data_IF_238248811134
#
_entry.id   IF_238248811134
#
_cell.length_a   1.000
_cell.length_b   1.000
_cell.length_c   1.000
_cell.angle_alpha   90.00
_cell.angle_beta   90.00
_cell.angle_gamma   90.00
#
_symmetry.space_group_name_H-M   'P 1'
#
loop_
_entity.id
_entity.type
_entity.pdbx_description
1 polymer ?
#
# COMPACT_ATOMS: atom_id res chain seq x y z
N UNK A 1 11.95 -11.04 -47.53
CA UNK A 1 12.62 -11.33 -45.94
C UNK A 1 11.20 -11.58 -45.09
N UNK A 2 11.00 -12.74 -44.65
CA UNK A 2 10.01 -13.17 -43.85
C UNK A 2 10.68 -12.99 -42.18
N UNK A 3 10.61 -11.88 -41.62
CA UNK A 3 10.39 -12.71 -40.20
C UNK A 3 10.11 -13.40 -39.27
N UNK A 4 10.46 -14.54 -39.03
CA UNK A 4 9.60 -15.53 -38.25
C UNK A 4 9.78 -15.10 -36.57
N UNK A 5 8.75 -14.46 -36.43
CA UNK A 5 8.45 -14.10 -34.76
C UNK A 5 8.57 -14.97 -34.08
N UNK A 6 9.32 -15.45 -33.95
CA UNK A 6 9.39 -16.69 -32.44
C UNK A 6 8.50 -16.71 -30.97
N UNK A 7 7.64 -17.53 -31.30
CA UNK A 7 6.62 -17.90 -30.22
C UNK A 7 7.03 -17.52 -28.91
N UNK A 8 7.21 -17.23 -27.91
CA UNK A 8 7.32 -16.84 -26.05
C UNK A 8 7.60 -18.39 -25.94
N UNK A 9 8.77 -18.92 -25.32
CA UNK A 9 9.29 -20.08 -24.78
C UNK A 9 8.10 -20.22 -23.71
N UNK A 10 7.17 -20.99 -23.82
CA UNK A 10 6.19 -21.48 -22.94
C UNK A 10 6.88 -21.89 -21.40
N UNK A 11 7.56 -22.70 -21.21
CA UNK A 11 8.52 -23.44 -20.06
C UNK A 11 8.68 -21.82 -19.31
N UNK A 12 9.64 -20.67 -19.94
CA UNK A 12 9.77 -19.58 -19.40
C UNK A 12 8.66 -19.08 -18.53
N UNK A 13 7.65 -18.36 -19.50
CA UNK A 13 6.08 -18.05 -18.90
C UNK A 13 5.18 -19.12 -17.49
N UNK A 14 5.90 -20.51 -17.70
CA UNK A 14 5.28 -21.28 -16.73
C UNK A 14 6.37 -21.11 -15.03
N UNK A 15 7.12 -21.20 -15.19
CA UNK A 15 8.47 -20.65 -14.59
C UNK A 15 8.02 -19.63 -14.11
N UNK A 16 8.30 -18.48 -14.55
CA UNK A 16 7.69 -16.87 -14.36
C UNK A 16 6.77 -16.92 -12.98
N UNK A 17 5.34 -17.42 -13.79
CA UNK A 17 4.24 -17.49 -13.16
C UNK A 17 4.02 -18.67 -11.53
N UNK A 18 4.82 -19.33 -11.65
CA UNK A 18 5.06 -20.31 -10.89
C UNK A 18 6.24 -19.19 -9.48
N UNK A 19 7.42 -18.53 -9.81
CA UNK A 19 7.59 -17.74 -8.88
C UNK A 19 6.95 -16.39 -8.62
N UNK A 20 6.80 -15.96 -9.30
CA UNK A 20 5.51 -14.74 -8.74
C UNK A 20 4.50 -15.37 -7.37
N UNK A 21 4.18 -16.59 -7.98
CA UNK A 21 3.13 -17.27 -7.10
C UNK A 21 3.63 -17.72 -5.48
N UNK A 22 4.80 -18.20 -5.69
CA UNK A 22 5.72 -18.60 -4.48
C UNK A 22 6.23 -16.96 -3.91
N UNK A 23 6.18 -15.90 -4.46
CA UNK A 23 6.79 -14.81 -3.86
C UNK A 23 5.41 -14.50 -3.13
N UNK A 24 4.22 -14.10 -4.23
CA UNK A 24 2.93 -13.37 -3.10
C UNK A 24 2.49 -14.31 -1.86
N UNK A 25 2.80 -16.34 -1.95
CA UNK A 25 2.03 -16.50 -1.05
C UNK A 25 3.63 -16.63 0.04
N UNK A 26 4.77 -16.82 -0.03
CA UNK A 26 5.69 -16.37 1.00
C UNK A 26 5.68 -14.87 1.63
N UNK A 27 4.80 -13.81 1.00
CA UNK A 27 4.74 -12.75 1.17
C UNK A 27 3.55 -12.92 2.37
N UNK A 28 2.33 -13.18 1.49
CA UNK A 28 1.11 -13.43 2.42
C UNK A 28 1.42 -14.44 3.98
N UNK A 29 1.97 -14.78 4.19
CA UNK A 29 2.46 -16.09 4.73
C UNK A 29 3.48 -14.95 6.26
N UNK A 30 3.99 -14.65 5.68
CA UNK A 30 4.74 -13.74 6.30
C UNK A 30 4.01 -12.10 7.27
N UNK A 31 3.20 -11.85 6.57
CA UNK A 31 2.83 -10.83 7.05
C UNK A 31 1.14 -10.94 7.63
N UNK A 32 0.57 -12.23 7.74
CA UNK A 32 -0.72 -13.26 8.30
C UNK A 32 -0.87 -12.04 10.06
N UNK A 33 -0.25 -12.53 10.75
CA UNK A 33 0.32 -12.35 11.78
C UNK A 33 -0.31 -11.11 12.13
N UNK A 34 0.61 -10.19 11.03
CA UNK A 34 -0.15 -8.50 11.72
C UNK A 34 -1.46 -7.90 10.81
N UNK A 35 -2.07 -8.38 9.95
CA UNK A 35 -3.49 -8.35 9.51
C UNK A 35 -4.86 -8.26 10.55
N UNK A 36 -4.23 -8.95 11.26
CA UNK A 36 -5.20 -8.98 12.81
C UNK A 36 -4.92 -8.20 14.10
N UNK A 37 -3.63 -7.65 13.84
CA UNK A 37 -3.58 -6.60 15.23
C UNK A 37 -3.84 -5.55 15.08
N UNK A 38 -4.22 -4.77 16.35
CA UNK A 38 -4.83 -3.59 16.42
C UNK A 38 -3.85 -2.10 15.83
N UNK A 39 -4.24 -1.41 16.04
CA UNK A 39 -3.50 0.04 15.77
C UNK A 39 -2.40 0.25 17.13
N UNK A 40 -0.99 0.70 17.03
CA UNK A 40 -0.36 0.86 18.23
C UNK A 40 0.78 2.33 17.97
N UNK A 41 0.93 2.72 19.05
CA UNK A 41 1.70 3.66 18.94
C UNK A 41 1.23 4.87 18.20
N UNK A 42 1.61 5.39 17.06
CA UNK A 42 1.83 6.80 16.22
C UNK A 42 0.25 6.38 15.26
N UNK A 43 0.14 5.41 15.30
CA UNK A 43 -1.55 4.69 14.41
C UNK A 43 -2.66 5.87 14.82
N UNK A 44 -2.47 6.10 16.34
CA UNK A 44 -3.40 6.70 17.33
C UNK A 44 -3.58 8.23 17.11
N UNK A 45 -2.41 8.86 16.37
CA UNK A 45 -2.32 10.03 16.05
C UNK A 45 -3.07 10.88 14.61
N UNK A 46 -2.44 9.47 14.23
CA UNK A 46 -3.45 9.47 12.48
C UNK A 46 -4.81 9.22 12.29
N UNK A 47 -4.92 8.33 13.28
CA UNK A 47 -6.32 8.00 13.39
C UNK A 47 -7.33 9.62 13.66
N UNK A 48 -6.62 9.82 14.54
CA UNK A 48 -7.45 11.61 15.18
C UNK A 48 -7.25 12.05 14.22
N UNK A 49 -6.58 12.56 13.21
CA UNK A 49 -6.04 13.47 12.10
C UNK A 49 -7.14 13.00 11.28
N UNK A 50 -6.73 11.84 10.85
CA UNK A 50 -7.88 11.47 9.45
C UNK A 50 -9.82 11.17 10.07
N UNK A 51 -9.84 11.42 11.53
CA UNK A 51 -11.03 11.75 11.89
C UNK A 51 -11.54 13.08 11.35
N UNK A 52 -10.40 13.94 11.53
CA UNK A 52 -10.70 15.74 11.42
C UNK A 52 -10.84 15.67 9.70
N UNK A 53 -9.82 15.02 8.95
CA UNK A 53 -9.48 14.94 7.73
C UNK A 53 -10.49 14.82 7.10
N UNK A 54 -11.94 13.55 7.05
CA UNK A 54 -12.60 13.27 6.52
C UNK A 54 -13.62 14.14 6.62
N UNK A 55 -14.01 14.98 7.28
CA UNK A 55 -15.14 16.42 7.75
C UNK A 55 -14.53 17.77 7.12
N UNK A 56 -13.24 17.57 6.37
CA UNK A 56 -12.32 18.85 6.29
C UNK A 56 -10.77 18.52 5.48
N UNK A 57 -11.67 18.25 3.87
CA UNK A 57 -10.60 17.77 3.04
C UNK A 57 -9.82 18.49 2.48
N UNK A 58 -10.04 20.21 3.05
CA UNK A 58 -8.75 20.85 2.77
C UNK A 58 -7.35 20.63 3.67
N UNK A 59 -7.71 19.40 5.00
CA UNK A 59 -6.65 18.67 5.53
C UNK A 59 -5.67 17.97 4.96
N UNK A 60 -6.07 17.24 3.40
CA UNK A 60 -5.43 16.22 3.15
C UNK A 60 -4.56 17.51 1.65
N UNK A 61 -5.44 18.13 1.10
CA UNK A 61 -4.65 19.49 0.35
C UNK A 61 -3.68 19.77 0.89
N UNK A 62 -3.32 20.43 2.20
CA UNK A 62 -2.16 21.09 2.86
C UNK A 62 -1.20 20.23 3.37
N UNK A 63 -1.07 18.68 3.60
CA UNK A 63 -0.33 17.97 2.82
C UNK A 63 0.30 18.03 1.83
N UNK A 64 -0.16 18.56 0.64
CA UNK A 64 0.53 18.42 -0.13
C UNK A 64 1.32 20.06 -0.86
N UNK A 65 1.04 21.02 0.26
CA UNK A 65 2.05 22.32 0.20
C UNK A 65 2.67 22.33 1.85
N UNK A 66 2.40 21.47 2.50
CA UNK A 66 3.36 21.69 4.22
C UNK A 66 3.91 20.29 4.20
N UNK A 67 4.38 20.27 5.55
CA UNK A 67 5.06 18.93 5.99
C UNK A 67 3.82 18.30 6.58
N UNK A 68 4.12 17.06 6.08
CA UNK A 68 2.83 15.78 6.71
C UNK A 68 2.37 16.11 8.36
N UNK A 69 0.87 15.76 8.39
CA UNK A 69 0.33 16.17 9.54
C UNK A 69 0.34 17.51 10.14
N UNK A 70 0.64 18.85 8.93
CA UNK A 70 1.20 20.43 9.71
C UNK A 70 2.19 20.30 10.46
N UNK A 71 3.14 19.23 10.19
CA UNK A 71 4.27 19.45 11.28
C UNK A 71 4.44 19.06 12.44
N UNK A 72 3.12 18.45 12.90
CA UNK A 72 2.96 18.32 14.65
C UNK A 72 3.56 16.83 15.53
N UNK A 73 4.06 15.94 14.17
CA UNK A 73 4.51 14.95 14.52
C UNK A 73 6.09 14.96 13.75
N UNK A 74 5.78 15.56 12.81
CA UNK A 74 7.28 14.91 11.95
C UNK A 74 7.48 15.78 10.81
N UNK A 75 8.86 15.76 10.29
CA UNK A 75 9.10 17.26 9.06
C UNK A 75 9.02 16.41 7.60
N UNK A 76 8.18 14.97 7.70
CA UNK A 76 8.46 14.83 6.31
C UNK A 76 6.88 14.90 5.38
N UNK A 77 7.37 14.72 3.96
CA UNK A 77 6.50 15.26 2.88
C UNK A 77 5.96 13.78 2.39
N UNK A 78 4.46 13.35 2.88
CA UNK A 78 3.70 12.26 2.22
C UNK A 78 2.60 12.47 1.74
N UNK A 79 2.43 13.48 0.88
CA UNK A 79 1.16 13.71 0.54
C UNK A 79 -0.05 12.50 -0.10
N UNK A 80 0.81 11.72 -0.75
CA UNK A 80 0.11 10.31 -0.96
C UNK A 80 -0.41 9.33 0.14
N UNK A 81 0.44 9.60 0.94
CA UNK A 81 -0.29 8.46 1.99
C UNK A 81 -0.82 9.18 2.59
N UNK A 82 -1.34 10.19 2.95
CA UNK A 82 -2.31 10.89 3.64
C UNK A 82 -3.79 10.72 2.66
N UNK A 83 -3.71 10.51 1.15
CA UNK A 83 -4.60 10.44 0.68
C UNK A 83 -5.29 8.98 0.85
N UNK A 84 -4.27 7.93 0.92
CA UNK A 84 -4.76 6.39 0.74
C UNK A 84 -5.11 6.34 2.59
N UNK A 85 -4.86 6.73 3.23
CA UNK A 85 -5.08 6.84 4.38
C UNK A 85 -6.58 6.87 4.78
N UNK A 86 -6.42 8.22 4.45
CA UNK A 86 -8.13 9.36 4.00
C UNK A 86 -9.07 7.55 3.54
N UNK A 87 -9.03 7.31 2.52
CA UNK A 87 -9.66 6.48 1.75
C UNK A 87 -9.70 4.93 2.25
N UNK A 88 -8.54 4.34 2.60
CA UNK A 88 -8.73 3.55 3.56
C UNK A 88 -9.73 4.24 5.19
N UNK A 89 -9.79 5.29 5.90
CA UNK A 89 -10.40 5.25 6.87
C UNK A 89 -12.29 5.66 6.27
N UNK A 90 -12.67 6.13 5.13
CA UNK A 90 -13.91 5.90 4.49
C UNK A 90 -14.47 4.51 4.05
N UNK A 91 -13.30 3.94 3.67
CA UNK A 91 -13.61 2.73 3.34
C UNK A 91 -14.22 1.19 4.94
N UNK A 92 -13.54 1.60 5.52
CA UNK A 92 -13.07 0.36 6.64
C UNK A 92 -12.79 0.89 7.95
N UNK A 93 -13.06 2.52 7.88
CA UNK A 93 -13.58 3.29 9.01
C UNK A 93 -12.47 3.21 10.62
N UNK A 94 -12.36 2.39 11.46
CA UNK A 94 -11.22 2.10 12.36
C UNK A 94 -10.80 0.60 12.45
N UNK A 95 -11.28 0.01 11.43
CA UNK A 95 -10.81 -1.36 10.79
C UNK A 95 -9.60 -1.50 11.01
N UNK A 96 -8.75 -1.74 11.92
CA UNK A 96 -6.74 -2.31 11.48
C UNK A 96 -6.54 -2.90 10.62
N UNK A 97 -8.11 -3.91 10.32
CA UNK A 97 -7.62 -5.13 9.30
C UNK A 97 -7.85 -4.39 7.82
N UNK A 98 -8.47 -3.64 7.81
CA UNK A 98 -8.51 -2.88 6.25
C UNK A 98 -7.13 -1.72 5.90
N UNK A 99 -6.62 -1.07 6.83
CA UNK A 99 -5.39 -0.56 6.74
C UNK A 99 -4.53 -1.62 6.44
N UNK A 100 -4.47 -2.74 7.28
CA UNK A 100 -3.19 -3.71 6.90
C UNK A 100 -3.21 -4.88 5.24
N UNK A 101 -4.95 -4.46 5.04
CA UNK A 101 -4.88 -5.14 3.67
C UNK A 101 -4.51 -4.43 2.98
N UNK A 102 -5.07 -3.00 2.84
CA UNK A 102 -4.08 -1.79 1.56
C UNK A 102 -2.69 -2.02 1.92
N UNK A 103 -2.02 -1.62 2.92
CA UNK A 103 -0.43 -2.14 3.15
C UNK A 103 0.17 -3.13 2.44
N UNK A 104 -0.78 -4.38 2.64
CA UNK A 104 -0.10 -5.70 2.25
C UNK A 104 -0.40 -5.88 0.76
N UNK A 105 -1.42 -4.56 -0.25
CA UNK A 105 -1.67 -4.76 -1.62
C UNK A 105 -0.59 -4.13 -1.85
N UNK A 106 -0.21 -2.80 -1.38
CA UNK A 106 0.93 -1.75 -2.32
C UNK A 106 2.54 -2.56 -2.30
N UNK A 107 2.65 -3.36 -0.61
CA UNK A 107 3.49 -4.79 -1.20
C UNK A 107 3.86 -5.64 -1.88
N UNK A 108 2.37 -6.58 -2.28
CA UNK A 108 2.64 -7.30 -3.71
C UNK A 108 3.16 -6.82 -4.96
N UNK A 109 2.22 -5.43 -4.93
CA UNK A 109 2.38 -4.47 -6.13
C UNK A 109 3.97 -4.23 -6.29
N UNK A 110 4.34 -3.83 -5.38
CA UNK A 110 6.09 -3.19 -5.47
C UNK A 110 6.78 -4.48 -5.50
N UNK A 111 6.29 -5.74 -5.15
CA UNK A 111 7.32 -7.24 -5.00
C UNK A 111 6.61 -7.77 -6.81
N UNK A 112 5.57 -7.31 -7.30
CA UNK A 112 5.44 -7.44 -8.74
C UNK A 112 6.58 -6.87 -9.60
N UNK A 113 6.40 -5.39 -9.25
CA UNK A 113 6.86 -4.17 -10.11
C UNK A 113 8.65 -4.29 -10.60
N UNK A 114 8.98 -4.86 -9.19
CA UNK A 114 10.74 -4.94 -9.09
C UNK A 114 11.01 -6.22 -9.89
N UNK A 115 9.71 -7.30 -9.82
CA UNK A 115 9.82 -8.44 -10.99
C UNK A 115 9.99 -8.24 -12.78
N UNK A 116 9.23 -7.28 -12.62
CA UNK A 116 8.83 -6.64 -14.25
C UNK A 116 9.89 -6.04 -14.62
N UNK A 117 10.91 -5.49 -14.20
CA UNK A 117 11.95 -4.87 -14.36
C UNK A 117 13.50 -5.56 -15.05
#
# INVERSE_FOLDING_TARGET
MTQTVSKPNQSNTTAVVLLVCLCLGITTLAYQSVLFDFFAGDDFVHLIWLRDAVKNYELIWRNFHSSWLDGTTTKFYRPLISVFMVSDYVLFNRSGLGFHITNLIFHLLSVLSIFFI
#
